data_IF_552945151217
#
_entry.id   IF_552945151217
#
_cell.length_a   1.000
_cell.length_b   1.000
_cell.length_c   1.000
_cell.angle_alpha   90.00
_cell.angle_beta   90.00
_cell.angle_gamma   90.00
#
_symmetry.space_group_name_H-M   'P 1'
#
loop_
_entity.id
_entity.type
_entity.pdbx_description
1 polymer ?
#
# COMPACT_ATOMS: atom_id res chain seq x y z
N UNK A 1 7.41 -2.00 28.13
CA UNK A 1 5.87 -1.96 27.72
C UNK A 1 6.54 -2.00 26.31
N UNK A 2 6.33 -3.30 25.74
CA UNK A 2 6.55 -3.51 23.95
C UNK A 2 5.20 -3.16 23.35
N UNK A 3 5.11 -2.36 22.38
CA UNK A 3 3.81 -1.74 21.54
C UNK A 3 3.75 -2.97 20.60
N UNK A 4 2.76 -3.87 20.84
CA UNK A 4 2.66 -4.81 20.06
C UNK A 4 2.09 -4.16 18.10
N UNK A 5 2.70 -5.01 17.41
CA UNK A 5 2.65 -4.51 16.34
C UNK A 5 1.36 -4.74 15.49
N UNK A 6 1.00 -3.45 15.11
CA UNK A 6 -0.22 -3.41 14.66
C UNK A 6 -0.54 -2.77 13.11
N UNK A 7 -0.45 -3.82 12.26
CA UNK A 7 -0.49 -3.62 10.93
C UNK A 7 -1.60 -4.36 10.09
N UNK A 8 -2.38 -3.65 9.53
CA UNK A 8 -3.46 -4.42 8.51
C UNK A 8 -2.96 -5.40 7.08
N UNK A 9 -3.69 -5.93 6.10
CA UNK A 9 -3.72 -6.96 5.09
C UNK A 9 -4.75 -6.36 4.57
N UNK A 10 -3.66 -6.39 3.14
CA UNK A 10 -4.15 -6.21 1.47
C UNK A 10 -4.07 -7.77 1.23
N UNK A 11 -4.46 -8.64 0.64
CA UNK A 11 -4.06 -9.86 -0.36
C UNK A 11 -4.27 -9.50 -1.79
N UNK A 12 -2.70 -10.01 -2.47
CA UNK A 12 -2.91 -10.20 -4.16
C UNK A 12 -2.96 -11.81 -4.98
N UNK A 13 -3.61 -11.43 -5.74
CA UNK A 13 -3.22 -12.82 -6.52
C UNK A 13 -2.51 -12.88 -7.51
N UNK A 14 -1.63 -13.68 -7.81
CA UNK A 14 -0.68 -13.50 -9.21
C UNK A 14 -1.42 -14.98 -9.49
N UNK A 15 -2.21 -14.91 -10.68
CA UNK A 15 -2.84 -15.27 -11.26
C UNK A 15 -2.04 -16.25 -12.88
N UNK A 16 -1.30 -17.30 -12.37
CA UNK A 16 -0.81 -17.97 -13.76
C UNK A 16 -1.70 -18.32 -14.88
N UNK A 17 -2.28 -17.45 -15.19
CA UNK A 17 -3.06 -17.84 -16.66
C UNK A 17 -4.21 -18.84 -16.62
N UNK A 18 -5.21 -18.11 -16.75
CA UNK A 18 -6.26 -19.32 -18.16
C UNK A 18 -7.15 -18.04 -18.52
N UNK A 19 -7.22 -17.41 -19.32
CA UNK A 19 -8.01 -17.01 -20.76
C UNK A 19 -9.37 -16.44 -20.17
N UNK A 20 -9.71 -15.33 -19.85
CA UNK A 20 -9.85 -13.94 -20.50
C UNK A 20 -9.95 -12.72 -20.38
N UNK A 21 -9.27 -12.00 -20.76
CA UNK A 21 -9.54 -10.69 -20.81
C UNK A 21 -7.89 -9.81 -19.86
N UNK A 22 -6.72 -10.25 -19.81
CA UNK A 22 -6.24 -8.87 -19.83
C UNK A 22 -5.01 -9.77 -20.52
N UNK A 23 -4.55 -9.26 -21.67
CA UNK A 23 -3.16 -9.81 -22.40
C UNK A 23 -2.24 -8.35 -22.17
N UNK A 24 -1.81 -8.02 -20.88
CA UNK A 24 -0.74 -7.33 -20.84
C UNK A 24 0.63 -8.14 -21.20
N UNK A 25 1.34 -7.99 -22.47
CA UNK A 25 2.89 -8.59 -22.38
C UNK A 25 4.01 -7.93 -21.70
N UNK A 26 3.57 -7.14 -21.04
CA UNK A 26 4.47 -6.64 -20.34
C UNK A 26 4.24 -6.06 -19.13
N UNK A 27 4.24 -6.19 -18.00
CA UNK A 27 3.61 -4.68 -16.99
C UNK A 27 3.83 -3.23 -16.91
N UNK A 28 3.11 -2.61 -17.02
CA UNK A 28 3.76 -1.17 -16.85
C UNK A 28 3.43 -0.65 -15.25
N UNK A 29 4.16 0.32 -15.19
CA UNK A 29 3.77 1.20 -13.67
C UNK A 29 3.15 2.26 -14.24
N UNK A 30 1.93 2.12 -13.64
CA UNK A 30 1.37 3.77 -13.14
C UNK A 30 2.42 5.36 -13.19
N UNK A 31 2.21 6.29 -13.42
CA UNK A 31 2.65 7.58 -13.31
C UNK A 31 2.38 7.48 -11.68
N UNK A 32 2.68 8.78 -10.89
CA UNK A 32 2.02 8.62 -9.81
C UNK A 32 0.74 8.76 -9.15
N UNK A 33 -0.01 9.85 -10.19
CA UNK A 33 -1.43 10.16 -10.10
C UNK A 33 -1.67 11.50 -9.74
N UNK A 34 -0.26 12.35 -9.18
CA UNK A 34 0.02 13.44 -8.98
C UNK A 34 -0.54 14.95 -10.26
N UNK A 35 -2.37 14.76 -9.84
CA UNK A 35 -2.53 15.73 -11.06
C UNK A 35 -1.98 17.50 -10.70
N UNK A 36 -2.07 17.67 -9.62
CA UNK A 36 -1.95 19.44 -9.04
C UNK A 36 -0.42 19.96 -9.39
N UNK A 37 -0.25 20.67 -10.07
CA UNK A 37 0.61 21.48 -10.35
C UNK A 37 0.86 22.72 -8.45
N UNK A 38 2.01 23.25 -8.60
CA UNK A 38 2.34 24.02 -6.89
C UNK A 38 3.09 24.83 -7.68
N UNK A 39 2.88 26.09 -7.13
CA UNK A 39 4.04 27.19 -7.26
C UNK A 39 5.31 26.83 -6.18
N UNK A 40 6.06 27.90 -6.42
CA UNK A 40 7.10 28.41 -5.26
C UNK A 40 6.99 28.54 -3.46
N UNK A 41 5.61 28.85 -3.10
CA UNK A 41 5.44 28.69 -2.08
C UNK A 41 4.66 27.55 -1.91
N UNK A 42 4.16 26.46 -2.29
CA UNK A 42 3.36 25.08 -2.04
C UNK A 42 1.96 25.36 -2.37
N UNK A 43 1.41 26.61 -2.95
CA UNK A 43 0.25 26.32 -2.97
C UNK A 43 -0.26 26.08 -4.38
N UNK A 44 -1.24 25.13 -4.42
CA UNK A 44 -2.04 24.75 -5.83
C UNK A 44 -1.91 25.86 -6.55
N UNK A 45 -1.81 25.58 -8.12
CA UNK A 45 -1.95 26.62 -9.09
C UNK A 45 -2.41 25.53 -10.40
N UNK A 46 -3.38 26.51 -11.24
CA UNK A 46 -3.74 26.14 -12.40
C UNK A 46 -2.85 25.72 -13.46
N UNK A 47 -2.85 24.69 -14.33
CA UNK A 47 -2.01 24.15 -14.92
C UNK A 47 -1.18 25.03 -15.72
N UNK A 48 0.35 25.20 -15.70
CA UNK A 48 0.76 26.27 -16.57
C UNK A 48 2.13 25.95 -17.05
N UNK A 49 2.12 26.86 -18.46
CA UNK A 49 3.58 26.25 -19.64
C UNK A 49 4.35 27.32 -18.74
N UNK A 50 4.95 27.63 -18.00
CA UNK A 50 5.79 28.61 -18.04
C UNK A 50 7.06 27.78 -17.31
N UNK A 51 8.34 27.68 -17.37
CA UNK A 51 9.06 26.86 -17.37
C UNK A 51 9.80 26.75 -15.61
N UNK A 52 9.29 27.67 -14.71
CA UNK A 52 9.28 27.50 -13.64
C UNK A 52 8.49 26.34 -12.79
N UNK A 53 7.40 26.20 -13.76
CA UNK A 53 6.78 24.84 -12.93
C UNK A 53 6.30 23.67 -13.89
N UNK A 54 6.72 23.60 -15.28
CA UNK A 54 7.09 22.61 -15.95
C UNK A 54 8.22 21.55 -15.49
N UNK A 55 8.10 20.55 -15.57
CA UNK A 55 8.75 19.42 -15.21
C UNK A 55 8.00 18.84 -13.65
N UNK A 56 7.09 19.43 -12.80
CA UNK A 56 6.42 18.59 -12.25
C UNK A 56 5.82 17.20 -12.65
N UNK A 57 5.20 16.42 -11.69
CA UNK A 57 4.65 15.16 -12.63
C UNK A 57 3.47 15.76 -12.85
N UNK A 58 2.60 16.30 -12.48
CA UNK A 58 1.38 16.98 -13.07
C UNK A 58 1.38 17.98 -14.23
N UNK A 59 2.53 18.09 -14.78
CA UNK A 59 2.78 19.13 -16.02
C UNK A 59 3.45 17.71 -17.18
N UNK A 60 3.08 16.31 -16.64
CA UNK A 60 3.50 15.53 -17.47
C UNK A 60 2.38 14.68 -17.81
N UNK A 61 2.17 14.08 -19.10
CA UNK A 61 1.66 12.91 -19.18
C UNK A 61 1.94 11.78 -19.09
N UNK A 62 1.81 11.21 -18.01
CA UNK A 62 2.00 10.26 -17.24
C UNK A 62 0.73 9.12 -17.17
N UNK A 63 1.05 7.19 -17.68
CA UNK A 63 0.10 6.29 -17.57
C UNK A 63 -0.53 6.54 -16.48
N UNK A 64 -2.02 6.83 -16.43
CA UNK A 64 -3.06 6.94 -15.47
C UNK A 64 -3.20 5.44 -14.94
N UNK A 65 -3.75 5.60 -13.56
CA UNK A 65 -3.82 4.54 -12.62
C UNK A 65 -5.55 4.09 -13.35
N UNK A 66 -5.09 2.56 -13.49
CA UNK A 66 -6.30 1.72 -14.29
C UNK A 66 -6.76 0.80 -14.02
N UNK A 67 -8.40 0.80 -12.99
CA UNK A 67 -8.85 -0.48 -12.45
C UNK A 67 -9.68 -0.91 -13.03
N UNK A 68 -10.22 -2.46 -12.72
CA UNK A 68 -11.42 -2.53 -13.33
C UNK A 68 -11.96 -3.52 -12.13
N UNK A 69 -13.49 -2.92 -11.40
CA UNK A 69 -14.38 -3.79 -10.33
C UNK A 69 -14.54 -5.66 -11.15
N UNK A 70 -14.29 -6.18 -10.57
CA UNK A 70 -14.65 -7.78 -11.45
C UNK A 70 -16.29 -8.13 -10.67
N UNK A 71 -16.84 -7.23 -9.51
CA UNK A 71 -17.99 -7.26 -9.16
C UNK A 71 -18.09 -8.39 -8.03
N UNK A 72 -16.88 -9.19 -7.28
CA UNK A 72 -16.49 -10.39 -6.75
C UNK A 72 -16.49 -10.31 -5.61
N UNK A 73 -15.69 -8.82 -5.35
CA UNK A 73 -14.68 -8.41 -4.54
C UNK A 73 -13.25 -8.28 -4.40
N UNK A 74 -12.95 -8.46 -5.67
CA UNK A 74 -11.98 -8.22 -6.69
C UNK A 74 -11.63 -7.19 -7.84
N UNK A 75 -10.35 -6.56 -7.64
CA UNK A 75 -10.08 -5.46 -8.31
C UNK A 75 -9.30 -5.66 -9.50
N UNK A 76 -9.38 -6.08 -10.58
CA UNK A 76 -8.55 -6.30 -11.45
C UNK A 76 -7.52 -4.66 -12.31
N UNK A 77 -5.94 -4.66 -12.00
CA UNK A 77 -4.94 -3.74 -12.00
C UNK A 77 -5.10 -3.87 -13.37
N UNK A 78 -5.46 -2.98 -14.14
CA UNK A 78 -5.50 -2.76 -15.70
C UNK A 78 -3.79 -3.09 -16.12
N UNK A 79 -3.10 -1.97 -15.52
CA UNK A 79 -1.28 -1.63 -15.70
C UNK A 79 -0.83 -2.89 -15.32
N UNK A 80 -0.74 -3.73 -14.32
CA UNK A 80 0.30 -4.83 -13.87
C UNK A 80 -0.50 -5.97 -14.07
N UNK A 81 -1.78 -6.23 -14.42
CA UNK A 81 -2.26 -7.30 -14.85
C UNK A 81 -2.72 -8.17 -13.66
N UNK A 82 -2.13 -7.59 -12.31
CA UNK A 82 -2.21 -8.23 -11.21
C UNK A 82 -4.08 -8.23 -10.22
N UNK A 83 -4.61 -8.64 -9.68
CA UNK A 83 -5.54 -8.89 -9.05
C UNK A 83 -5.50 -8.53 -7.42
N UNK A 84 -6.41 -7.63 -7.30
CA UNK A 84 -6.15 -6.93 -5.67
C UNK A 84 -7.41 -7.55 -4.81
N UNK A 85 -7.32 -7.72 -3.90
CA UNK A 85 -8.45 -7.54 -2.59
C UNK A 85 -8.87 -6.13 -2.74
N UNK A 86 -10.59 -6.24 -3.35
CA UNK A 86 -10.96 -4.90 -2.81
C UNK A 86 -11.28 -4.23 -1.41
N UNK A 87 -11.54 -5.01 -0.92
CA UNK A 87 -11.67 -4.76 0.90
C UNK A 87 -11.08 -5.63 2.10
N UNK A 88 -10.71 -4.65 2.54
CA UNK A 88 -9.69 -5.22 3.35
C UNK A 88 -9.72 -5.12 5.18
N UNK A 89 -9.79 -6.34 5.74
CA UNK A 89 -10.30 -6.18 7.14
C UNK A 89 -9.00 -5.35 8.37
N UNK A 90 -9.99 -5.55 9.11
CA UNK A 90 -9.44 -4.02 10.23
C UNK A 90 -8.34 -4.76 11.21
N UNK A 91 -8.11 -6.22 10.98
CA UNK A 91 -7.60 -7.26 12.35
C UNK A 91 -6.28 -7.10 12.13
N UNK A 92 -5.45 -7.00 12.99
CA UNK A 92 -4.28 -6.25 13.27
C UNK A 92 -3.40 -7.70 13.85
N UNK A 93 -2.19 -7.89 12.36
CA UNK A 93 -1.93 -9.34 12.38
C UNK A 93 0.02 -9.26 12.49
N UNK A 94 1.25 -9.72 12.91
CA UNK A 94 2.31 -9.78 12.36
C UNK A 94 1.79 -10.21 11.07
N UNK A 95 3.86 -10.08 10.89
CA UNK A 95 3.93 -10.88 9.03
C UNK A 95 3.42 -12.23 8.65
N UNK A 96 4.10 -13.35 9.51
CA UNK A 96 3.58 -14.40 9.46
C UNK A 96 2.35 -14.58 9.56
N UNK A 97 1.39 -14.05 11.01
CA UNK A 97 -0.01 -14.00 11.11
C UNK A 97 -0.66 -14.14 9.35
N UNK A 98 -0.32 -13.00 9.06
CA UNK A 98 -0.69 -12.71 7.86
C UNK A 98 -0.94 -13.25 6.49
N UNK A 99 0.90 -13.84 6.36
CA UNK A 99 0.74 -14.77 5.22
C UNK A 99 0.30 -15.88 5.21
N UNK A 100 -0.08 -16.23 6.73
CA UNK A 100 -0.84 -17.24 6.36
C UNK A 100 -2.64 -17.18 6.60
N UNK A 101 -3.01 -15.81 6.44
CA UNK A 101 -4.24 -15.56 6.21
C UNK A 101 -4.40 -15.17 4.80
N UNK A 102 -3.96 -14.90 4.10
CA UNK A 102 -3.65 -14.67 2.93
C UNK A 102 -3.38 -15.82 1.86
N UNK A 103 -2.50 -16.70 2.62
CA UNK A 103 -2.51 -18.12 1.81
C UNK A 103 -3.82 -18.81 1.96
N UNK A 104 -4.20 -18.83 3.02
CA UNK A 104 -5.16 -19.28 3.21
C UNK A 104 -6.78 -18.76 2.69
N UNK A 105 -6.99 -17.90 2.19
CA UNK A 105 -7.81 -16.85 1.42
C UNK A 105 -8.63 -17.48 0.69
N UNK A 106 -9.68 -17.85 0.10
CA UNK A 106 -10.42 -17.73 -0.79
C UNK A 106 -11.59 -16.38 -1.18
N UNK A 107 -11.09 -16.21 -2.23
CA UNK A 107 -12.00 -14.84 -2.64
C UNK A 107 -12.11 -14.80 -4.02
N UNK A 108 -12.96 -14.35 -4.93
CA UNK A 108 -13.45 -14.38 -6.18
C UNK A 108 -13.24 -15.55 -6.61
N UNK A 109 -13.86 -16.53 -5.82
CA UNK A 109 -13.54 -18.08 -6.59
C UNK A 109 -12.06 -18.81 -6.42
N UNK A 110 -10.97 -17.52 -6.24
CA UNK A 110 -9.99 -17.86 -6.35
C UNK A 110 -8.99 -18.29 -4.81
N UNK A 111 -8.03 -18.73 -5.22
CA UNK A 111 -6.97 -19.63 -3.97
C UNK A 111 -5.86 -19.57 -3.41
N UNK A 112 -5.54 -18.68 -4.91
CA UNK A 112 -3.58 -18.44 -4.95
C UNK A 112 -3.26 -17.44 -4.53
N UNK A 113 -3.73 -16.80 -3.42
CA UNK A 113 -4.23 -15.68 -3.28
C UNK A 113 -2.66 -15.53 -1.98
N UNK A 114 -1.79 -14.33 -2.27
CA UNK A 114 -0.08 -14.11 -1.47
C UNK A 114 -0.17 -12.72 -1.22
N UNK A 115 1.01 -12.18 -0.25
CA UNK A 115 0.94 -10.91 0.30
C UNK A 115 1.94 -10.06 -1.24
N UNK A 116 1.47 -8.90 -1.29
CA UNK A 116 2.16 -8.32 -2.01
C UNK A 116 3.48 -8.04 -1.89
N UNK A 117 4.31 -8.09 -3.12
CA UNK A 117 5.58 -7.14 -2.84
C UNK A 117 5.62 -5.96 -2.37
N UNK A 118 6.42 -5.32 -1.91
CA UNK A 118 6.61 -3.66 -1.24
C UNK A 118 6.50 -2.88 -3.22
N UNK A 119 7.23 -3.72 -4.07
CA UNK A 119 7.04 -2.64 -5.45
C UNK A 119 5.12 -2.87 -5.87
N UNK A 120 4.70 -4.13 -5.81
CA UNK A 120 3.08 -4.32 -6.24
C UNK A 120 2.47 -3.19 -5.37
N UNK A 121 2.76 -2.69 -3.89
CA UNK A 121 1.71 -2.07 -2.79
C UNK A 121 1.90 -0.93 -3.50
N UNK A 122 3.35 -0.34 -4.00
CA UNK A 122 3.53 0.82 -4.37
C UNK A 122 3.09 1.26 -5.81
N UNK A 123 3.01 0.32 -6.68
CA UNK A 123 2.15 0.65 -7.99
C UNK A 123 0.72 1.04 -7.48
N UNK A 124 0.13 0.28 -6.43
CA UNK A 124 -1.41 1.23 -6.39
C UNK A 124 -1.33 2.47 -6.03
N UNK A 125 -0.51 2.98 -4.99
CA UNK A 125 -0.46 4.42 -4.46
C UNK A 125 -0.89 5.74 -5.08
N UNK A 126 -2.02 6.13 -5.17
CA UNK A 126 -2.71 7.73 -5.81
C UNK A 126 -2.05 8.64 -5.07
N UNK A 127 -0.56 9.88 -5.68
CA UNK A 127 -0.41 10.34 -5.16
C UNK A 127 -0.42 11.99 -4.88
N UNK A 128 -1.85 11.90 -5.22
CA UNK A 128 -2.73 13.17 -5.16
C UNK A 128 -3.28 12.72 -3.65
N UNK A 129 -3.08 11.69 -2.71
CA UNK A 129 -3.55 11.44 -1.40
C UNK A 129 -2.96 13.06 -0.75
N UNK A 130 -3.99 12.97 0.32
CA UNK A 130 -3.47 14.30 0.91
C UNK A 130 -3.55 13.96 2.89
N UNK A 131 -2.88 13.62 3.68
CA UNK A 131 -2.92 13.88 5.31
C UNK A 131 -3.28 14.75 5.95
N UNK A 132 -4.36 15.88 5.90
CA UNK A 132 -4.70 16.41 6.52
C UNK A 132 -4.13 16.46 8.41
N UNK A 133 -3.58 18.10 8.35
CA UNK A 133 -3.32 17.82 9.91
C UNK A 133 -4.64 18.40 10.78
N UNK A 134 -4.60 17.56 11.95
CA UNK A 134 -5.06 17.44 12.56
C UNK A 134 -6.11 19.09 13.18
N UNK A 135 -7.13 19.61 13.51
CA UNK A 135 -7.48 20.76 13.71
C UNK A 135 -7.54 21.71 12.01
N UNK A 136 -7.15 21.51 11.29
CA UNK A 136 -7.10 22.67 9.94
C UNK A 136 -8.84 22.09 9.38
N UNK A 137 -9.42 21.91 9.55
CA UNK A 137 -11.38 22.26 8.92
C UNK A 137 -11.36 21.24 7.68
N UNK A 138 -10.31 20.58 7.13
CA UNK A 138 -9.93 19.79 5.84
C UNK A 138 -10.24 18.61 6.07
N UNK A 139 -10.78 17.55 5.24
CA UNK A 139 -10.65 16.62 5.00
C UNK A 139 -9.56 15.92 4.29
N UNK A 140 -9.34 14.58 5.00
CA UNK A 140 -8.32 13.75 4.57
C UNK A 140 -8.36 12.91 3.08
N UNK A 141 -7.38 12.92 1.81
CA UNK A 141 -7.10 11.93 0.87
C UNK A 141 -6.52 11.30 0.78
N UNK A 142 -6.78 9.87 0.96
CA UNK A 142 -6.07 8.55 1.03
C UNK A 142 -5.15 8.47 -0.15
N UNK A 143 -3.97 8.13 -0.25
CA UNK A 143 -3.19 7.54 -1.42
C UNK A 143 -3.54 6.30 -2.02
N UNK A 144 -4.54 6.03 -2.04
CA UNK A 144 -5.38 5.20 -2.70
C UNK A 144 -6.45 5.45 -3.53
N UNK A 145 -6.99 4.83 -4.65
CA UNK A 145 -8.25 5.08 -5.52
C UNK A 145 -9.40 4.48 -5.02
N UNK A 146 -9.96 5.08 -4.08
CA UNK A 146 -11.09 4.99 -3.08
C UNK A 146 -12.49 4.69 -4.63
N UNK A 147 -12.31 4.90 -5.50
CA UNK A 147 -13.65 4.53 -6.40
C UNK A 147 -13.47 3.27 -6.67
N UNK A 148 -12.14 2.69 -6.06
CA UNK A 148 -12.16 0.34 -6.47
C UNK A 148 -11.53 0.32 -5.25
N UNK A 149 -10.84 0.92 -3.96
CA UNK A 149 -10.47 0.03 -3.14
C UNK A 149 -11.47 0.95 -1.82
N UNK A 150 -11.76 0.07 -1.25
CA UNK A 150 -12.66 0.52 -0.10
C UNK A 150 -11.18 0.87 1.45
N UNK A 151 -11.27 2.14 1.56
CA UNK A 151 -10.71 2.71 3.05
C UNK A 151 -10.94 3.16 3.67
N UNK A 152 -10.94 2.80 4.83
CA UNK A 152 -11.22 3.58 6.27
C UNK A 152 -10.20 4.34 7.30
N UNK A 153 -10.08 5.64 7.72
CA UNK A 153 -9.22 5.81 8.58
C UNK A 153 -9.43 5.26 9.67
N UNK A 154 -8.58 5.32 10.89
CA UNK A 154 -8.66 4.98 12.09
C UNK A 154 -9.09 6.08 12.39
N UNK A 155 -10.31 6.20 13.33
CA UNK A 155 -10.43 6.99 14.19
C UNK A 155 -9.42 7.97 14.49
N UNK A 156 -8.88 7.31 15.64
CA UNK A 156 -7.72 7.57 16.63
C UNK A 156 -6.57 7.39 16.02
N UNK A 157 -5.90 6.84 15.01
CA UNK A 157 -5.13 7.00 14.50
C UNK A 157 -5.20 7.05 12.82
N UNK A 158 -5.34 8.50 12.35
CA UNK A 158 -5.50 8.86 11.15
C UNK A 158 -4.66 8.47 10.27
N UNK A 159 -3.16 8.56 10.89
CA UNK A 159 -2.22 7.84 10.08
C UNK A 159 -1.70 6.98 10.02
N UNK A 160 -2.97 5.66 10.67
CA UNK A 160 -2.24 4.04 10.19
C UNK A 160 -3.19 3.93 9.53
N UNK A 161 -3.02 3.48 8.02
CA UNK A 161 -3.31 2.97 6.94
C UNK A 161 -2.45 1.82 6.66
N UNK A 162 -1.49 1.19 7.52
CA UNK A 162 -0.41 0.50 6.83
C UNK A 162 -0.95 -0.79 6.59
N UNK A 163 -0.23 -1.38 5.22
CA UNK A 163 -0.63 -2.98 5.01
C UNK A 163 0.98 -3.58 4.74
N UNK A 164 0.75 -4.63 5.10
CA UNK A 164 1.83 -5.58 4.70
C UNK A 164 2.07 -6.17 3.37
N UNK A 165 3.67 -5.91 3.25
CA UNK A 165 4.03 -6.68 2.30
C UNK A 165 4.95 -7.76 2.19
N UNK A 166 5.55 -9.08 1.43
CA UNK A 166 6.16 -9.99 1.53
C UNK A 166 7.48 -9.52 1.55
N UNK A 167 7.65 -8.20 1.15
CA UNK A 167 9.24 -7.57 1.34
C UNK A 167 9.62 -7.59 3.11
N UNK A 168 10.92 -8.48 2.82
CA UNK A 168 11.61 -8.48 4.40
C UNK A 168 12.45 -7.10 4.41
N UNK A 169 13.02 -6.15 5.52
CA UNK A 169 13.56 -5.42 5.76
C UNK A 169 14.91 -6.13 6.25
N UNK A 170 16.30 -5.83 5.19
CA UNK A 170 17.18 -6.90 5.84
C UNK A 170 18.54 -6.17 6.19
N UNK A 171 19.00 -4.60 6.38
CA UNK A 171 19.65 -3.73 6.89
C UNK A 171 20.01 -3.80 7.98
N UNK A 172 19.40 -4.36 9.03
CA UNK A 172 19.60 -4.27 10.27
C UNK A 172 18.38 -4.56 11.16
N UNK A 173 18.13 -4.35 12.39
CA UNK A 173 17.57 -4.46 13.28
C UNK A 173 16.11 -3.02 13.29
N UNK A 174 15.24 -3.49 13.11
CA UNK A 174 14.24 -2.68 13.39
C UNK A 174 13.78 -1.46 14.58
N UNK A 175 14.30 -2.57 15.62
CA UNK A 175 14.19 -1.85 17.12
C UNK A 175 15.59 -2.55 17.76
N UNK A 176 16.35 -2.35 18.70
CA UNK A 176 16.76 -3.28 19.55
C UNK A 176 16.76 -3.62 21.08
N UNK A 177 16.97 -4.98 21.15
CA UNK A 177 16.11 -4.98 22.71
C UNK A 177 17.37 -5.47 23.49
N UNK A 178 17.51 -5.51 25.04
CA UNK A 178 18.84 -6.07 25.56
C UNK A 178 18.44 -7.36 25.70
N UNK A 179 17.14 -7.81 25.88
CA UNK A 179 16.57 -9.41 25.83
C UNK A 179 16.44 -9.51 24.14
N UNK A 180 17.34 -10.86 23.72
CA UNK A 180 16.63 -11.74 22.02
C UNK A 180 17.65 -10.91 21.22
N UNK A 181 18.21 -9.35 21.65
CA UNK A 181 18.67 -8.38 20.40
C UNK A 181 18.15 -8.16 19.59
N UNK A 182 18.20 -7.94 18.42
CA UNK A 182 17.78 -7.32 17.27
C UNK A 182 16.47 -8.00 16.83
N UNK A 183 15.41 -6.95 16.52
CA UNK A 183 13.70 -7.32 15.65
C UNK A 183 14.25 -7.38 14.09
N UNK A 184 13.89 -8.06 13.69
CA UNK A 184 13.35 -8.12 12.15
C UNK A 184 12.28 -7.33 11.78
N UNK A 185 12.54 -6.84 10.27
CA UNK A 185 11.81 -6.10 9.90
C UNK A 185 11.27 -6.54 8.87
N UNK A 186 9.59 -6.15 8.47
CA UNK A 186 9.23 -6.15 7.60
C UNK A 186 8.53 -5.07 6.79
N UNK A 187 8.85 -4.78 5.63
CA UNK A 187 8.30 -3.25 4.72
C UNK A 187 6.67 -3.56 4.49
N UNK A 188 5.57 -2.13 4.87
CA UNK A 188 4.37 -1.97 4.20
C UNK A 188 4.07 -0.90 3.50
N UNK A 189 3.23 -0.53 2.77
CA UNK A 189 3.38 0.58 2.48
C UNK A 189 2.06 1.39 3.13
N UNK A 190 1.75 2.64 3.41
CA UNK A 190 0.40 3.04 4.33
C UNK A 190 -0.35 4.38 3.30
N UNK A 191 -1.36 3.49 3.24
CA UNK A 191 -2.06 4.03 1.91
C UNK A 191 -3.01 5.66 3.29
N UNK A 192 -2.72 5.93 4.24
CA UNK A 192 -3.32 6.84 5.00
C UNK A 192 -2.37 8.18 4.86
N UNK A 193 -0.85 8.13 4.67
CA UNK A 193 -0.13 8.96 4.30
C UNK A 193 1.46 8.67 3.63
N UNK A 194 0.78 7.87 2.65
CA UNK A 194 1.81 7.85 1.25
C UNK A 194 3.43 7.49 1.69
N UNK A 195 3.22 6.85 2.64
CA UNK A 195 4.64 6.39 3.14
C UNK A 195 5.11 4.84 2.96
N UNK A 196 6.73 4.23 2.25
CA UNK A 196 6.89 3.29 2.66
C UNK A 196 7.26 3.13 3.98
N UNK A 197 7.27 2.03 4.96
CA UNK A 197 7.57 1.80 6.48
C UNK A 197 7.82 0.40 6.78
N UNK A 198 8.85 0.52 7.94
CA UNK A 198 9.03 -0.65 8.33
C UNK A 198 8.58 -1.45 9.71
N UNK A 199 7.43 -1.86 9.98
CA UNK A 199 6.89 -2.87 10.85
C UNK A 199 7.97 -3.94 11.48
N UNK A 200 7.89 -4.04 12.88
CA UNK A 200 8.72 -5.24 13.57
C UNK A 200 8.03 -6.43 12.78
N UNK A 201 8.19 -7.75 12.24
CA UNK A 201 7.72 -8.99 11.96
C UNK A 201 6.97 -9.89 13.16
N UNK A 202 7.24 -9.31 14.28
CA UNK A 202 7.45 -10.44 15.52
C UNK A 202 7.94 -10.96 15.77
N UNK A 203 9.68 -11.22 15.00
CA UNK A 203 10.45 -11.79 15.44
C UNK A 203 11.78 -11.34 15.68
N UNK A 204 12.44 -12.33 16.34
CA UNK A 204 13.69 -11.77 16.63
C UNK A 204 14.72 -12.60 16.11
N UNK A 205 15.83 -11.75 15.22
CA UNK A 205 16.82 -12.33 14.93
C UNK A 205 17.24 -13.87 15.38
N UNK A 206 17.64 -13.90 16.53
CA UNK A 206 17.61 -15.33 17.19
C UNK A 206 16.51 -16.27 17.01
N UNK A 207 14.97 -15.95 16.53
CA UNK A 207 14.23 -17.00 15.74
C UNK A 207 13.22 -16.97 17.42
N UNK A 208 13.46 -16.57 18.25
CA UNK A 208 12.25 -15.71 19.37
C UNK A 208 11.34 -14.88 18.70
N UNK A 209 10.12 -14.81 19.25
CA UNK A 209 8.72 -14.05 18.83
C UNK A 209 8.59 -13.60 19.86
N UNK A 210 7.89 -12.30 19.55
CA UNK A 210 7.66 -11.24 20.69
C UNK A 210 6.49 -12.14 21.20
N UNK A 211 6.30 -12.15 22.65
CA UNK A 211 4.83 -12.64 22.90
C UNK A 211 4.05 -11.80 23.44
N UNK A 212 2.72 -11.85 22.73
CA UNK A 212 1.71 -11.31 23.10
C UNK A 212 1.07 -11.07 23.97
#
# INVERSE_FOLDING_TARGET
MSKAVETLMIGILSCHIFSAHAQVEVPILPGTGQSVQYDTEGEPLAASESSLYTGQDASIEATPLRYQDNGDGTITDLNTGLMWQKSHDTTKRNLADSVAVVEAMTLGGHEDWRLPTIKELYSLADFDGELMKPGSGKESKPYIDTDYFDFEYDRRRPFAGAFWSSTVYIKGDVQNFTQHGGLQGGFGFDFADGHIKSYETGKFFDGTTIQK
#
